data_IF_595318779318
#
_entry.id   IF_595318779318
#
_cell.length_a   1.000
_cell.length_b   1.000
_cell.length_c   1.000
_cell.angle_alpha   90.00
_cell.angle_beta   90.00
_cell.angle_gamma   90.00
#
_symmetry.space_group_name_H-M   'P 1'
#
loop_
_entity.id
_entity.type
_entity.pdbx_description
1 polymer ?
#
# COMPACT_ATOMS: atom_id res chain seq x y z
N UNK A 1 7.35 -2.19 12.15
CA UNK A 1 5.65 -2.25 12.42
C UNK A 1 5.46 -3.31 12.82
N UNK A 2 4.21 -2.65 13.51
CA UNK A 2 3.67 -4.22 14.21
C UNK A 2 3.27 -5.77 13.30
N UNK A 3 2.79 -6.52 14.56
CA UNK A 3 1.94 -7.35 13.49
C UNK A 3 0.71 -7.31 12.87
N UNK A 4 -0.14 -6.04 13.89
CA UNK A 4 -1.36 -5.84 13.76
C UNK A 4 -1.36 -4.44 12.39
N UNK A 5 -0.37 -4.08 12.71
CA UNK A 5 -0.69 -2.49 11.78
C UNK A 5 -0.14 -3.12 10.27
N UNK A 6 0.70 -4.20 10.25
CA UNK A 6 1.14 -5.43 8.86
C UNK A 6 -0.47 -5.74 8.06
N UNK A 7 -0.91 -6.26 9.08
CA UNK A 7 -2.50 -7.27 8.47
C UNK A 7 -2.86 -6.13 8.03
N UNK A 8 -3.02 -4.98 8.88
CA UNK A 8 -4.01 -3.70 8.79
C UNK A 8 -3.55 -3.29 7.28
N UNK A 9 -2.24 -3.15 6.76
CA UNK A 9 -1.65 -2.53 5.48
C UNK A 9 -1.99 -3.49 4.26
N UNK A 10 -1.89 -4.71 4.92
CA UNK A 10 -2.31 -5.85 3.79
C UNK A 10 -3.38 -6.06 3.24
N UNK A 11 -4.51 -5.76 4.28
CA UNK A 11 -6.06 -5.30 4.10
C UNK A 11 -6.22 -4.45 3.18
N UNK A 12 -5.47 -3.81 3.18
CA UNK A 12 -6.16 -2.33 2.34
C UNK A 12 -5.14 -2.36 1.00
N UNK A 13 -3.91 -2.92 0.99
CA UNK A 13 -3.72 -3.38 -0.31
C UNK A 13 -4.43 -4.23 -1.04
N UNK A 14 -5.15 -5.14 -0.73
CA UNK A 14 -6.41 -6.35 -1.34
C UNK A 14 -7.51 -5.22 -1.86
N UNK A 15 -7.98 -4.61 -0.82
CA UNK A 15 -9.09 -3.83 -1.00
C UNK A 15 -8.98 -2.80 -1.78
N UNK A 16 -7.72 -2.19 -1.99
CA UNK A 16 -7.96 -0.60 -2.86
C UNK A 16 -7.25 -1.19 -4.42
N UNK A 17 -7.16 -2.62 -4.23
CA UNK A 17 -6.51 -3.26 -5.84
C UNK A 17 -7.47 -4.53 -6.61
N UNK A 18 -8.54 -4.26 -5.02
CA UNK A 18 -9.55 -5.56 -5.66
C UNK A 18 -9.13 -6.93 -6.22
N UNK A 19 -8.06 -7.34 -4.68
CA UNK A 19 -7.86 -8.65 -4.69
C UNK A 19 -8.59 -9.84 -4.08
N UNK A 20 -7.92 -11.20 -4.25
CA UNK A 20 -8.84 -12.13 -3.02
C UNK A 20 -8.66 -11.68 -1.75
N UNK A 21 -9.11 -11.80 -0.72
CA UNK A 21 -8.65 -11.62 0.65
C UNK A 21 -7.88 -12.49 1.06
N UNK A 22 -7.38 -13.65 0.51
CA UNK A 22 -6.01 -14.79 0.52
C UNK A 22 -5.21 -14.49 -0.21
N UNK A 23 -5.03 -12.98 -1.08
CA UNK A 23 -3.87 -13.09 -2.33
C UNK A 23 -2.65 -12.56 -0.51
N UNK A 24 -1.53 -13.19 -1.18
CA UNK A 24 -0.43 -12.55 -0.76
C UNK A 24 0.24 -11.35 -1.27
N UNK A 25 0.25 -10.33 -0.62
CA UNK A 25 0.55 -8.99 -1.17
C UNK A 25 1.80 -8.38 -0.72
N UNK A 26 2.55 -9.39 0.14
CA UNK A 26 3.94 -9.02 0.59
C UNK A 26 4.83 -8.74 -0.19
N UNK A 27 4.78 -9.44 -1.20
CA UNK A 27 6.06 -9.12 -2.39
C UNK A 27 4.86 -8.40 -4.04
N UNK A 28 3.96 -7.83 -3.55
CA UNK A 28 3.60 -6.97 -4.50
C UNK A 28 3.83 -5.68 -5.61
N UNK A 29 4.19 -5.65 -6.76
CA UNK A 29 4.60 -4.52 -7.20
C UNK A 29 3.69 -3.82 -7.93
N UNK A 30 3.75 -2.55 -8.74
CA UNK A 30 2.94 -2.25 -9.94
C UNK A 30 2.81 -2.79 -11.16
N UNK A 31 3.94 -3.63 -11.25
CA UNK A 31 4.39 -4.20 -12.86
C UNK A 31 3.87 -5.23 -12.63
N UNK A 32 4.03 -6.08 -11.52
CA UNK A 32 3.05 -7.69 -11.25
C UNK A 32 1.87 -7.75 -11.25
N UNK A 33 1.41 -6.33 -10.96
CA UNK A 33 -0.39 -6.86 -10.09
C UNK A 33 -0.69 -5.82 -11.52
N UNK A 34 -1.86 -6.74 -12.01
CA UNK A 34 -2.77 -6.21 -13.07
C UNK A 34 -3.49 -4.88 -12.90
N UNK A 35 -4.18 -5.23 -12.07
CA UNK A 35 -4.73 -3.92 -11.36
C UNK A 35 -4.56 -2.97 -10.63
N UNK A 36 -3.03 -2.91 -10.46
CA UNK A 36 -1.91 -1.75 -9.86
C UNK A 36 -1.59 -0.99 -10.75
N UNK A 37 -3.04 0.05 -11.48
CA UNK A 37 -2.47 0.65 -12.78
C UNK A 37 -2.51 2.29 -12.01
N UNK A 38 -2.64 2.97 -12.79
CA UNK A 38 -2.75 4.71 -12.32
C UNK A 38 -4.10 5.20 -11.17
N UNK A 39 -5.16 4.48 -11.91
CA UNK A 39 -6.25 4.67 -10.94
C UNK A 39 -5.99 3.65 -9.80
N UNK A 40 -5.73 2.52 -9.55
CA UNK A 40 -5.75 1.45 -8.48
C UNK A 40 -4.46 2.01 -7.83
N UNK A 41 -3.53 2.67 -8.06
CA UNK A 41 -2.41 3.25 -7.47
C UNK A 41 -3.07 4.73 -6.61
N UNK A 42 -3.66 5.49 -7.08
CA UNK A 42 -4.53 6.61 -6.20
C UNK A 42 -5.54 6.14 -5.51
N UNK A 43 -6.17 4.85 -5.53
CA UNK A 43 -7.12 4.65 -4.75
C UNK A 43 -6.45 3.88 -3.37
N UNK A 44 -4.95 3.19 -3.50
CA UNK A 44 -4.20 2.54 -2.69
C UNK A 44 -3.97 3.82 -1.72
N UNK A 45 -3.12 4.81 -2.41
CA UNK A 45 -2.61 6.19 -1.88
C UNK A 45 -3.23 6.57 -0.91
N UNK A 46 -4.44 6.87 -1.45
CA UNK A 46 -5.82 7.74 -0.51
C UNK A 46 -6.34 6.79 0.91
N UNK A 47 -6.23 5.13 0.88
CA UNK A 47 -6.59 4.47 1.59
C UNK A 47 -5.19 4.41 2.67
N UNK A 48 -4.22 4.32 2.50
CA UNK A 48 -3.21 4.70 3.26
C UNK A 48 -3.05 5.93 4.06
N UNK A 49 -3.21 6.47 3.45
CA UNK A 49 -3.52 8.43 3.88
C UNK A 49 -4.33 8.38 5.43
N UNK A 50 -5.58 7.45 4.55
CA UNK A 50 -6.47 7.87 5.73
C UNK A 50 -6.89 6.90 6.62
N UNK A 51 -6.19 5.25 6.29
CA UNK A 51 -6.39 4.22 7.61
C UNK A 51 -4.93 4.46 8.54
N UNK A 52 -3.79 4.99 7.93
CA UNK A 52 -2.50 5.44 8.86
C UNK A 52 -2.55 6.79 9.31
N UNK A 53 -3.45 7.85 8.39
CA UNK A 53 -3.13 9.26 9.41
C UNK A 53 -2.03 9.81 8.96
N UNK A 54 -1.62 9.57 7.85
CA UNK A 54 -0.51 10.22 6.95
C UNK A 54 -0.54 10.97 5.88
N UNK A 55 0.28 11.69 5.73
CA UNK A 55 0.07 12.75 3.93
C UNK A 55 1.22 12.29 3.50
N UNK A 56 1.02 11.68 2.14
CA UNK A 56 1.93 11.30 1.55
C UNK A 56 2.24 12.15 0.28
N UNK A 57 3.19 12.80 -0.35
CA UNK A 57 3.67 14.09 -1.44
C UNK A 57 3.69 13.18 -2.19
N UNK A 58 3.49 13.82 -3.54
CA UNK A 58 3.00 13.28 -4.52
C UNK A 58 4.07 12.51 -5.28
N UNK A 59 5.47 13.20 -5.34
CA UNK A 59 6.81 12.59 -5.29
C UNK A 59 7.07 11.32 -4.69
N UNK A 60 6.75 11.04 -3.31
CA UNK A 60 6.76 10.03 -2.70
C UNK A 60 5.88 8.99 -3.32
N UNK A 61 4.48 9.24 -3.60
CA UNK A 61 3.49 8.13 -4.18
C UNK A 61 4.14 7.14 -5.50
N UNK A 62 5.36 8.22 -6.06
CA UNK A 62 5.72 7.85 -7.18
C UNK A 62 6.80 6.73 -7.34
N UNK A 63 7.39 6.79 -5.60
CA UNK A 63 7.80 5.74 -5.65
C UNK A 63 7.13 4.42 -4.84
N UNK A 64 6.44 4.62 -4.28
CA UNK A 64 5.54 3.39 -3.15
C UNK A 64 4.84 2.23 -4.39
N UNK A 65 5.79 1.96 -5.62
CA UNK A 65 5.45 1.07 -6.18
C UNK A 65 5.39 -0.41 -6.18
N UNK A 66 5.45 -0.93 -4.72
CA UNK A 66 6.22 -1.89 -4.42
C UNK A 66 5.07 -2.12 -2.80
N UNK A 67 5.19 -3.22 -2.56
CA UNK A 67 4.57 -3.39 -1.02
C UNK A 67 5.84 -3.29 -0.08
N UNK A 68 6.80 -3.58 -0.22
CA UNK A 68 7.76 -3.26 0.69
C UNK A 68 8.34 -2.20 0.66
N UNK A 69 8.29 -1.59 -0.17
CA UNK A 69 8.74 0.35 -0.28
C UNK A 69 7.63 0.87 0.66
N UNK A 70 6.11 0.73 0.19
CA UNK A 70 5.06 1.09 1.06
C UNK A 70 5.13 0.65 2.45
N UNK A 71 5.75 -0.14 3.00
CA UNK A 71 6.03 -0.61 3.76
C UNK A 71 7.21 -0.11 4.86
N UNK A 72 8.16 0.15 3.79
CA UNK A 72 9.41 1.10 4.53
C UNK A 72 8.94 2.39 4.97
N UNK A 73 8.38 3.05 3.97
CA UNK A 73 7.31 4.24 3.75
C UNK A 73 6.76 4.59 5.49
N UNK A 74 6.09 3.35 5.65
CA UNK A 74 5.21 3.38 6.61
C UNK A 74 6.09 3.33 8.15
N UNK A 75 6.69 2.28 7.96
CA UNK A 75 7.89 2.11 9.19
C UNK A 75 8.50 3.50 9.73
N UNK A 76 9.32 4.24 8.55
CA UNK A 76 9.68 5.67 8.82
C UNK A 76 8.41 7.01 9.78
N UNK A 77 7.36 6.66 9.15
CA UNK A 77 6.57 7.66 9.14
C UNK A 77 5.65 7.04 10.85
N UNK A 78 5.35 5.96 10.79
CA UNK A 78 4.65 5.41 12.33
C UNK A 78 5.23 4.80 13.10
N UNK A 79 6.66 4.86 13.11
CA UNK A 79 7.55 3.94 13.96
C UNK A 79 7.40 4.67 15.53
#
# INVERSE_FOLDING_TARGET
>A
MTDEAEAKLQAIVRAALDLPSDADVRDARQLAVESWDSLGHVSLMLAIESEFDVSIDVADQLRLTSYPAIRLYLEERCA
#
